data_IF_977336189135
#
_entry.id   IF_977336189135
#
_cell.length_a   1.000
_cell.length_b   1.000
_cell.length_c   1.000
_cell.angle_alpha   90.00
_cell.angle_beta   90.00
_cell.angle_gamma   90.00
#
_symmetry.space_group_name_H-M   'P 1'
#
loop_
_entity.id
_entity.type
_entity.pdbx_description
1 polymer ?
#
# COMPACT_ATOMS: atom_id res chain seq x y z
N UNK A 1 -87.34 -33.20 -42.44
CA UNK A 1 -86.06 -32.63 -41.60
C UNK A 1 -85.26 -31.41 -42.31
N UNK A 2 -84.72 -30.37 -41.82
CA UNK A 2 -84.34 -29.38 -42.51
C UNK A 2 -82.79 -29.64 -42.35
N UNK A 3 -82.77 -29.65 -43.36
CA UNK A 3 -81.10 -29.33 -43.26
C UNK A 3 -80.37 -27.89 -43.54
N UNK A 4 -79.43 -27.78 -42.50
CA UNK A 4 -78.76 -26.47 -42.39
C UNK A 4 -77.77 -26.45 -43.38
N UNK A 5 -77.49 -25.26 -43.93
CA UNK A 5 -76.53 -25.02 -44.61
C UNK A 5 -75.62 -23.80 -43.51
N UNK A 6 -74.09 -24.32 -42.94
CA UNK A 6 -73.54 -23.30 -42.27
C UNK A 6 -73.01 -22.70 -43.32
N UNK A 7 -72.55 -21.51 -43.96
CA UNK A 7 -71.61 -20.80 -44.66
C UNK A 7 -70.65 -20.59 -43.50
N UNK A 8 -69.38 -21.07 -43.53
CA UNK A 8 -68.29 -20.65 -43.36
C UNK A 8 -67.12 -19.61 -44.10
N UNK A 9 -67.56 -18.19 -43.80
CA UNK A 9 -66.92 -17.35 -43.98
C UNK A 9 -64.90 -17.00 -44.02
N UNK A 10 -64.40 -17.42 -44.81
CA UNK A 10 -62.81 -17.07 -44.68
C UNK A 10 -63.09 -15.82 -44.56
N UNK A 11 -62.45 -14.73 -43.77
CA UNK A 11 -61.89 -13.51 -44.17
C UNK A 11 -60.55 -13.15 -43.69
N UNK A 12 -60.11 -13.38 -44.90
CA UNK A 12 -58.29 -12.78 -45.13
C UNK A 12 -58.31 -11.64 -45.05
N UNK A 13 -57.75 -10.53 -44.48
CA UNK A 13 -57.38 -9.11 -43.86
C UNK A 13 -56.12 -9.19 -44.06
N UNK A 14 -55.33 -8.59 -44.89
CA UNK A 14 -53.87 -8.00 -44.96
C UNK A 14 -53.67 -6.77 -44.85
N UNK A 15 -53.01 -5.97 -44.54
CA UNK A 15 -51.84 -5.44 -44.32
C UNK A 15 -51.49 -4.59 -43.39
N UNK A 16 -50.07 -4.55 -43.05
CA UNK A 16 -49.21 -3.52 -42.67
C UNK A 16 -49.36 -3.14 -41.03
N UNK A 17 -48.54 -4.09 -40.62
CA UNK A 17 -47.39 -3.11 -39.81
C UNK A 17 -48.02 -2.08 -38.35
N UNK A 18 -47.99 -2.86 -37.30
CA UNK A 18 -47.93 -2.10 -35.85
C UNK A 18 -46.74 -2.67 -34.91
N UNK A 19 -45.80 -2.72 -35.18
CA UNK A 19 -44.84 -2.78 -34.01
C UNK A 19 -45.54 -2.22 -32.59
N UNK A 20 -46.64 -3.59 -32.18
CA UNK A 20 -46.64 -3.69 -30.69
C UNK A 20 -45.78 -3.20 -30.05
N UNK A 21 -45.47 -2.66 -28.91
CA UNK A 21 -44.25 -2.13 -28.09
C UNK A 21 -44.38 -3.61 -27.41
N UNK A 22 -42.91 -4.28 -26.98
CA UNK A 22 -42.62 -5.29 -26.25
C UNK A 22 -42.71 -4.75 -25.05
N UNK A 23 -43.61 -5.09 -24.40
CA UNK A 23 -44.13 -4.25 -23.17
C UNK A 23 -43.99 -5.47 -22.59
N UNK A 24 -42.59 -5.75 -22.34
CA UNK A 24 -42.23 -7.55 -21.60
C UNK A 24 -40.65 -7.53 -21.22
N UNK A 25 -39.73 -6.82 -21.85
CA UNK A 25 -38.32 -6.98 -21.49
C UNK A 25 -38.51 -6.79 -20.12
N UNK A 26 -38.60 -7.12 -18.81
CA UNK A 26 -37.70 -6.99 -17.60
C UNK A 26 -36.22 -6.94 -17.74
N UNK A 27 -35.72 -5.66 -17.44
CA UNK A 27 -34.31 -5.00 -17.96
C UNK A 27 -33.33 -6.12 -17.04
N UNK A 28 -32.94 -6.89 -17.77
CA UNK A 28 -32.08 -7.84 -16.69
C UNK A 28 -31.09 -7.16 -15.54
N UNK A 29 -30.82 -7.94 -14.54
CA UNK A 29 -30.37 -6.97 -13.82
C UNK A 29 -29.70 -7.70 -12.79
N UNK A 30 -28.63 -7.38 -11.65
CA UNK A 30 -27.65 -7.88 -10.99
C UNK A 30 -28.69 -8.36 -9.53
N UNK A 31 -28.85 -9.23 -9.00
CA UNK A 31 -29.48 -10.03 -7.75
C UNK A 31 -28.65 -10.41 -6.63
N UNK A 32 -29.22 -10.63 -5.55
CA UNK A 32 -28.34 -11.28 -4.26
C UNK A 32 -26.74 -10.53 -3.84
N UNK A 33 -26.63 -9.09 -4.05
CA UNK A 33 -25.91 -8.14 -3.73
C UNK A 33 -25.45 -8.38 -2.32
N UNK A 34 -24.56 -9.23 -2.04
CA UNK A 34 -23.33 -9.44 -0.83
C UNK A 34 -22.32 -8.43 -0.76
N UNK A 35 -21.99 -7.72 0.55
CA UNK A 35 -21.18 -7.55 1.08
C UNK A 35 -20.37 -8.14 2.09
N UNK A 36 -18.74 -8.31 1.91
CA UNK A 36 -18.21 -8.85 2.91
C UNK A 36 -17.23 -7.67 3.26
N UNK A 37 -16.35 -7.85 4.32
CA UNK A 37 -15.14 -6.83 4.59
C UNK A 37 -14.11 -7.87 5.53
N UNK A 38 -13.27 -7.00 4.83
CA UNK A 38 -11.27 -7.43 5.39
C UNK A 38 -10.70 -6.69 5.89
N UNK A 39 -10.73 -5.84 6.93
CA UNK A 39 -9.55 -5.00 7.54
C UNK A 39 -10.45 -3.37 7.02
N UNK A 40 -10.13 -3.35 5.71
CA UNK A 40 -10.30 -1.88 4.80
C UNK A 40 -10.63 -2.00 3.57
N UNK A 41 -10.91 -3.74 3.05
CA UNK A 41 -11.26 -3.72 1.73
C UNK A 41 -12.37 -4.26 1.88
N UNK A 42 -13.67 -3.88 0.97
CA UNK A 42 -14.77 -4.46 0.33
C UNK A 42 -14.94 -5.36 -0.10
N UNK A 43 -15.44 -6.46 -0.38
CA UNK A 43 -15.47 -7.64 -0.84
C UNK A 43 -17.16 -7.58 -1.67
N UNK A 44 -17.39 -7.11 -2.91
CA UNK A 44 -19.05 -7.15 -3.36
C UNK A 44 -19.03 -8.73 -3.64
N UNK A 45 -20.11 -9.26 -3.72
CA UNK A 45 -20.38 -10.74 -4.73
C UNK A 45 -21.78 -10.23 -5.23
N UNK A 46 -22.15 -10.22 -6.52
CA UNK A 46 -23.35 -10.69 -6.62
C UNK A 46 -23.20 -11.42 -7.93
N UNK A 47 -25.28 -11.88 -8.41
CA UNK A 47 -25.40 -12.98 -9.52
C UNK A 47 -26.45 -12.33 -10.70
N UNK A 48 -26.12 -12.81 -11.51
CA UNK A 48 -26.88 -12.58 -12.84
C UNK A 48 -28.40 -13.04 -12.33
N UNK A 49 -29.14 -11.99 -12.54
CA UNK A 49 -30.69 -12.44 -12.43
C UNK A 49 -30.76 -13.19 -13.56
N UNK A 50 -31.78 -14.45 -13.62
CA UNK A 50 -31.80 -15.62 -14.66
C UNK A 50 -32.36 -14.89 -15.67
N UNK A 51 -32.74 -13.64 -16.02
CA UNK A 51 -33.22 -13.43 -17.12
C UNK A 51 -32.16 -12.64 -18.20
N UNK A 52 -31.20 -12.16 -17.37
CA UNK A 52 -29.88 -12.40 -18.45
C UNK A 52 -29.36 -13.39 -19.02
N UNK A 53 -29.71 -14.36 -18.85
CA UNK A 53 -29.75 -15.19 -20.27
C UNK A 53 -29.98 -15.15 -21.36
N UNK A 54 -31.06 -14.32 -21.73
CA UNK A 54 -31.23 -13.76 -22.93
C UNK A 54 -30.35 -13.06 -23.47
N UNK A 55 -29.40 -12.21 -22.58
CA UNK A 55 -28.63 -10.83 -23.07
C UNK A 55 -27.41 -12.15 -23.99
N UNK A 56 -27.23 -11.53 -25.48
CA UNK A 56 -26.23 -11.94 -26.53
C UNK A 56 -24.92 -11.04 -26.41
N UNK A 57 -24.88 -10.08 -25.67
CA UNK A 57 -23.63 -9.24 -25.78
C UNK A 57 -23.27 -8.73 -24.49
N UNK A 58 -22.39 -7.98 -24.35
CA UNK A 58 -21.66 -7.34 -22.65
C UNK A 58 -22.62 -6.66 -21.84
N UNK A 59 -22.54 -7.47 -20.77
CA UNK A 59 -23.61 -6.59 -19.45
C UNK A 59 -22.31 -5.43 -18.93
N UNK A 60 -23.00 -4.47 -18.48
CA UNK A 60 -22.03 -3.44 -17.77
C UNK A 60 -22.54 -3.32 -16.43
N UNK A 61 -21.70 -3.80 -15.54
CA UNK A 61 -22.11 -3.75 -13.90
C UNK A 61 -21.71 -2.25 -13.49
N UNK A 62 -22.41 -1.10 -12.75
CA UNK A 62 -21.88 0.21 -12.64
C UNK A 62 -22.01 -0.23 -11.18
N UNK A 63 -20.69 -0.48 -10.27
CA UNK A 63 -20.84 0.04 -9.06
C UNK A 63 -20.10 1.41 -8.39
N UNK A 64 -20.97 1.88 -7.26
CA UNK A 64 -20.61 2.94 -7.02
C UNK A 64 -20.81 3.15 -5.44
N UNK A 65 -19.55 3.47 -4.81
CA UNK A 65 -19.25 3.82 -3.16
C UNK A 65 -19.67 4.92 -2.47
N UNK A 66 -20.40 4.49 -1.89
CA UNK A 66 -20.61 5.96 -1.15
C UNK A 66 -19.83 5.41 0.98
N UNK A 67 -19.67 6.77 0.77
CA UNK A 67 -19.51 6.76 2.36
C UNK A 67 -20.17 8.43 2.60
N UNK A 68 -20.79 7.56 4.14
CA UNK A 68 -21.47 8.45 5.04
C UNK A 68 -23.20 9.26 3.41
N UNK A 69 -23.35 8.44 2.52
CA UNK A 69 -24.21 8.64 1.60
C UNK A 69 -23.50 9.58 0.72
N UNK A 70 -22.25 10.22 0.68
CA UNK A 70 -21.48 10.99 -0.40
C UNK A 70 -20.82 9.69 -1.26
N UNK A 71 -20.96 9.77 -2.35
CA UNK A 71 -20.10 8.96 -3.63
C UNK A 71 -18.91 9.28 -3.58
N UNK A 72 -17.65 8.19 -3.40
CA UNK A 72 -16.20 8.79 -2.96
C UNK A 72 -15.80 7.71 -4.23
N UNK A 73 -16.24 6.42 -4.81
CA UNK A 73 -15.69 5.50 -5.84
C UNK A 73 -16.81 5.59 -7.14
N UNK A 74 -16.64 5.16 -8.42
CA UNK A 74 -16.89 4.55 -9.29
C UNK A 74 -16.35 3.74 -10.29
N UNK A 75 -17.06 2.75 -10.76
CA UNK A 75 -16.24 1.62 -11.43
C UNK A 75 -16.85 1.04 -12.34
N UNK A 76 -16.92 0.70 -13.32
CA UNK A 76 -17.57 -0.45 -14.05
C UNK A 76 -17.28 -1.73 -14.74
N UNK A 77 -17.91 -2.88 -14.41
CA UNK A 77 -17.02 -4.55 -14.54
C UNK A 77 -18.01 -4.66 -15.80
N UNK A 78 -17.45 -4.75 -16.51
CA UNK A 78 -18.14 -5.70 -18.10
C UNK A 78 -18.00 -6.91 -18.20
N UNK A 79 -19.13 -7.99 -18.42
CA UNK A 79 -19.33 -9.50 -17.95
C UNK A 79 -19.71 -9.46 -19.73
N UNK A 80 -18.77 -10.58 -20.05
CA UNK A 80 -18.95 -10.88 -21.37
C UNK A 80 -19.99 -12.47 -21.32
N UNK A 81 -20.83 -12.46 -22.73
CA UNK A 81 -21.85 -13.40 -22.81
C UNK A 81 -21.83 -14.71 -22.00
N UNK A 82 -20.11 -15.19 -21.70
CA UNK A 82 -19.15 -16.64 -21.30
C UNK A 82 -19.79 -16.50 -19.72
N UNK A 83 -19.78 -15.47 -19.41
CA UNK A 83 -19.64 -15.30 -17.78
C UNK A 83 -21.14 -15.09 -17.35
N UNK A 84 -21.84 -14.92 -18.37
CA UNK A 84 -23.28 -14.91 -17.38
C UNK A 84 -23.59 -15.71 -17.21
N UNK A 85 -24.49 -15.58 -15.73
CA UNK A 85 -24.79 -16.99 -14.78
C UNK A 85 -23.78 -17.26 -13.74
N UNK A 86 -22.60 -16.82 -14.31
CA UNK A 86 -21.80 -16.78 -12.58
C UNK A 86 -21.83 -16.01 -11.72
N UNK A 87 -21.47 -16.17 -10.51
CA UNK A 87 -21.13 -15.12 -8.99
C UNK A 87 -20.08 -14.26 -9.71
N UNK A 88 -20.11 -12.79 -9.71
CA UNK A 88 -19.29 -12.10 -9.58
C UNK A 88 -18.95 -11.43 -8.30
N UNK A 89 -17.49 -11.03 -8.47
CA UNK A 89 -16.70 -10.56 -7.26
C UNK A 89 -16.08 -9.04 -7.57
N UNK A 90 -15.76 -8.31 -6.86
CA UNK A 90 -15.34 -7.75 -6.93
C UNK A 90 -14.54 -6.36 -5.67
N UNK A 91 -13.52 -6.00 -5.51
CA UNK A 91 -12.80 -5.39 -4.40
C UNK A 91 -12.90 -4.09 -4.43
N UNK A 92 -12.90 -3.50 -2.99
CA UNK A 92 -12.60 -1.88 -3.36
C UNK A 92 -12.00 -1.71 -1.83
N UNK A 93 -10.55 -1.04 -2.17
CA UNK A 93 -9.98 -0.66 -0.53
C UNK A 93 -10.64 0.81 -0.51
N UNK A 94 -10.69 1.16 0.91
CA UNK A 94 -11.04 2.02 0.93
C UNK A 94 -9.68 2.69 2.00
N UNK A 95 -9.12 4.37 1.57
CA UNK A 95 -7.99 4.78 2.54
C UNK A 95 -8.40 4.64 3.88
N UNK A 96 -9.84 5.26 3.94
CA UNK A 96 -9.85 4.83 5.68
C UNK A 96 -10.60 3.67 6.52
N UNK A 97 -10.59 3.45 7.53
CA UNK A 97 -10.43 2.67 7.86
C UNK A 97 -12.12 2.36 8.06
N UNK A 98 -12.65 0.59 7.84
CA UNK A 98 -14.23 0.89 7.34
C UNK A 98 -14.86 1.10 8.63
N UNK A 99 -14.43 1.35 10.03
CA UNK A 99 -15.35 1.03 11.14
C UNK A 99 -15.31 2.89 11.43
N UNK A 100 -14.76 3.93 10.58
CA UNK A 100 -15.09 4.85 10.99
C UNK A 100 -16.25 5.55 10.59
N UNK A 101 -16.89 5.17 9.66
CA UNK A 101 -18.32 5.47 9.04
C UNK A 101 -18.66 4.51 8.28
N UNK A 102 -20.28 4.31 8.26
CA UNK A 102 -20.85 3.52 7.39
C UNK A 102 -20.46 3.46 5.60
N UNK A 103 -20.27 2.60 4.74
CA UNK A 103 -19.89 2.50 3.52
C UNK A 103 -20.76 1.60 2.86
N UNK A 104 -21.40 2.50 1.98
CA UNK A 104 -22.89 1.57 0.79
C UNK A 104 -21.93 1.09 -0.48
N UNK A 105 -22.28 0.30 -1.05
CA UNK A 105 -21.65 0.05 -2.62
C UNK A 105 -23.50 -0.29 -2.78
N UNK A 106 -23.82 0.85 -4.05
CA UNK A 106 -24.86 0.77 -4.91
C UNK A 106 -24.31 -0.16 -6.35
N UNK A 107 -24.88 -0.93 -6.62
CA UNK A 107 -25.16 -1.44 -7.93
C UNK A 107 -26.13 -1.67 -8.56
N UNK A 108 -25.96 -1.19 -9.81
CA UNK A 108 -26.87 -1.05 -11.39
C UNK A 108 -26.10 -1.86 -12.21
N UNK A 109 -27.30 -2.07 -13.53
CA UNK A 109 -26.60 -2.91 -14.75
C UNK A 109 -27.05 -1.70 -15.79
N UNK A 110 -26.31 -2.08 -16.80
CA UNK A 110 -26.14 -1.41 -18.47
C UNK A 110 -26.36 -2.15 -19.04
N UNK A 111 -27.08 -2.36 -20.30
CA UNK A 111 -27.36 -3.27 -21.64
C UNK A 111 -27.23 -2.61 -22.82
N UNK A 112 -26.17 -2.39 -23.30
CA UNK A 112 -26.02 -1.46 -24.47
C UNK A 112 -26.78 -0.27 -24.04
N UNK A 113 -26.95 0.97 -24.94
CA UNK A 113 -27.36 1.79 -24.26
C UNK A 113 -28.73 1.85 -22.89
N UNK A 114 -28.98 0.74 -22.29
CA UNK A 114 -30.38 0.69 -21.85
C UNK A 114 -29.91 0.73 -20.42
N UNK A 115 -29.74 1.36 -19.01
CA UNK A 115 -29.56 0.93 -17.83
C UNK A 115 -30.78 0.23 -17.03
N UNK A 116 -30.35 -0.68 -16.13
CA UNK A 116 -31.70 -1.08 -15.33
C UNK A 116 -31.99 -0.30 -14.57
N UNK A 117 -33.71 -0.15 -14.43
CA UNK A 117 -34.30 0.28 -13.57
C UNK A 117 -33.62 -0.05 -12.28
N UNK A 118 -33.65 -1.78 -12.09
CA UNK A 118 -33.51 -2.13 -10.92
C UNK A 118 -31.83 -1.66 -10.20
N UNK A 119 -31.72 -1.23 -9.00
CA UNK A 119 -30.84 -0.89 -8.23
C UNK A 119 -31.03 -1.43 -7.16
N UNK A 120 -29.65 -2.03 -6.70
CA UNK A 120 -29.31 -2.59 -5.41
C UNK A 120 -28.13 -1.90 -4.53
N UNK A 121 -28.47 -2.09 -3.29
CA UNK A 121 -27.61 -1.52 -2.64
C UNK A 121 -27.23 -2.43 -0.95
N UNK A 122 -26.33 -2.23 -0.84
CA UNK A 122 -26.06 -2.83 0.69
C UNK A 122 -24.93 -2.17 1.38
N UNK A 123 -25.26 -2.45 2.47
CA UNK A 123 -24.33 -1.20 3.40
C UNK A 123 -23.53 -1.91 4.30
N UNK A 124 -22.49 -1.92 4.64
CA UNK A 124 -21.52 -2.01 5.88
C UNK A 124 -21.43 -1.09 7.17
N UNK A 125 -21.95 -1.15 8.24
CA UNK A 125 -22.07 0.00 9.28
C UNK A 125 -20.96 0.07 9.92
N UNK A 126 -20.37 1.01 9.72
CA UNK A 126 -19.21 1.28 10.92
C UNK A 126 -19.71 1.59 12.51
N UNK A 127 -18.81 2.28 12.95
CA UNK A 127 -19.18 1.97 14.26
C UNK A 127 -19.78 3.54 14.88
N UNK A 128 -20.04 3.96 14.40
CA UNK A 128 -20.62 5.58 14.36
C UNK A 128 -21.74 5.58 15.84
N UNK A 129 -22.52 4.31 15.83
CA UNK A 129 -23.15 4.18 17.31
C UNK A 129 -22.69 3.81 18.40
N UNK A 130 -20.99 3.84 18.56
CA UNK A 130 -20.35 3.83 19.81
C UNK A 130 -20.98 4.44 20.82
N UNK A 131 -21.03 4.32 22.24
CA UNK A 131 -21.52 4.65 23.22
C UNK A 131 -20.16 6.11 23.94
N UNK A 132 -19.12 5.47 23.34
CA UNK A 132 -17.83 6.18 24.04
C UNK A 132 -17.49 6.49 22.43
N UNK A 133 -16.36 7.92 22.75
CA UNK A 133 -15.45 7.87 21.36
C UNK A 133 -14.05 7.18 21.46
N UNK A 134 -14.65 6.92 19.92
CA UNK A 134 -13.35 5.20 19.52
C UNK A 134 -12.28 6.13 18.04
N UNK A 135 -11.12 5.90 18.62
CA UNK A 135 -10.06 5.79 17.56
C UNK A 135 -10.10 4.58 16.29
N UNK A 136 -9.78 4.76 15.05
CA UNK A 136 -9.15 3.24 14.46
C UNK A 136 -8.06 3.98 13.66
N UNK A 137 -7.47 3.05 12.86
CA UNK A 137 -7.68 1.68 12.74
C UNK A 137 -6.90 1.00 14.57
N UNK A 138 -7.60 0.24 15.05
CA UNK A 138 -7.05 -0.49 16.25
C UNK A 138 -6.43 -1.78 15.73
N UNK A 139 -5.23 -1.62 16.84
CA UNK A 139 -4.48 -2.67 16.49
C UNK A 139 -4.17 -3.52 14.99
N UNK A 140 -3.79 -2.80 14.42
CA UNK A 140 -3.01 -2.63 13.08
C UNK A 140 -1.79 -2.91 12.91
N UNK A 141 -1.00 -3.55 12.16
CA UNK A 141 0.46 -3.40 11.86
C UNK A 141 0.50 -2.35 10.58
N UNK A 142 1.26 -1.44 10.67
CA UNK A 142 1.44 -0.45 9.36
C UNK A 142 2.65 -0.30 9.14
N UNK A 143 2.99 -0.32 8.12
CA UNK A 143 4.77 0.03 7.69
C UNK A 143 5.21 1.44 8.23
N UNK A 144 6.51 1.73 8.09
CA UNK A 144 7.46 2.81 8.47
C UNK A 144 7.32 3.26 7.02
N UNK A 145 7.28 4.81 6.81
CA UNK A 145 7.80 5.11 5.78
C UNK A 145 6.00 5.66 5.01
N UNK A 146 5.08 4.53 5.44
CA UNK A 146 3.78 4.99 4.79
C UNK A 146 2.72 6.09 5.32
N UNK A 147 1.90 6.63 4.44
CA UNK A 147 0.63 7.60 4.62
C UNK A 147 -0.62 6.38 5.05
N UNK A 148 -1.12 7.18 6.36
CA UNK A 148 -1.71 6.34 7.32
C UNK A 148 -3.07 7.36 7.63
N UNK A 149 -4.34 6.82 7.34
CA UNK A 149 -5.74 7.72 7.51
C UNK A 149 -6.10 7.08 8.98
N UNK A 150 -6.34 7.62 10.06
CA UNK A 150 -6.94 7.50 11.20
C UNK A 150 -7.65 8.03 11.38
N UNK A 151 -8.78 7.82 12.15
CA UNK A 151 -10.01 8.61 12.65
C UNK A 151 -10.56 8.56 13.97
N UNK A 152 -10.94 9.73 14.73
CA UNK A 152 -11.95 9.76 15.74
C UNK A 152 -13.69 9.35 15.77
N UNK A 153 -14.23 8.68 15.93
CA UNK A 153 -15.51 8.23 16.17
C UNK A 153 -16.17 8.87 17.50
N UNK A 154 -17.26 9.80 17.47
CA UNK A 154 -17.53 10.48 18.38
C UNK A 154 -19.16 10.12 18.71
N UNK A 155 -19.75 9.84 19.87
CA UNK A 155 -20.67 9.63 20.72
C UNK A 155 -22.11 10.82 19.91
N UNK A 156 -23.31 10.49 20.05
CA UNK A 156 -24.65 11.73 19.54
C UNK A 156 -24.24 13.03 20.71
N UNK A 157 -24.26 14.69 19.84
CA UNK A 157 -24.37 15.59 20.78
C UNK A 157 -22.82 15.63 21.62
N UNK A 158 -21.94 15.14 21.32
CA UNK A 158 -20.55 15.55 21.62
C UNK A 158 -19.60 16.48 20.08
N UNK A 159 -19.39 17.11 20.95
CA UNK A 159 -18.36 18.35 19.93
C UNK A 159 -16.72 17.84 19.85
N UNK A 160 -16.31 17.69 18.70
CA UNK A 160 -15.09 17.48 18.65
C UNK A 160 -14.25 18.70 18.66
N UNK A 161 -13.14 18.26 19.58
CA UNK A 161 -12.00 19.26 20.04
C UNK A 161 -11.11 19.48 19.10
N UNK A 162 -10.04 18.11 19.22
CA UNK A 162 -8.80 18.14 18.56
C UNK A 162 -8.34 16.58 18.53
N UNK A 163 -7.68 16.22 17.40
CA UNK A 163 -6.95 15.27 17.22
C UNK A 163 -5.92 15.31 16.41
N UNK A 164 -4.41 14.73 17.56
CA UNK A 164 -3.45 14.76 17.32
C UNK A 164 -2.48 13.49 17.13
N UNK A 165 -1.33 13.50 16.66
CA UNK A 165 -0.04 12.22 17.03
C UNK A 165 0.94 12.66 17.62
N UNK A 166 1.38 12.38 18.54
CA UNK A 166 2.23 12.80 19.14
C UNK A 166 3.88 12.19 18.74
N UNK A 167 4.72 13.63 19.16
CA UNK A 167 5.91 13.47 17.99
C UNK A 167 5.92 13.90 16.36
N UNK A 168 4.90 14.65 16.23
CA UNK A 168 4.61 15.37 15.27
C UNK A 168 4.27 17.01 15.49
N UNK A 169 5.23 17.86 15.27
CA UNK A 169 5.40 19.16 15.66
C UNK A 169 4.25 20.02 15.07
N UNK A 170 3.44 19.33 14.14
CA UNK A 170 2.32 20.23 12.96
C UNK A 170 1.02 19.79 13.67
N UNK A 171 0.21 20.72 14.37
CA UNK A 171 -1.09 20.98 13.70
C UNK A 171 -1.86 20.31 12.31
N UNK A 172 -1.36 18.93 12.52
CA UNK A 172 -2.49 18.77 11.60
C UNK A 172 -4.13 18.99 11.53
N UNK A 173 -4.73 19.65 10.79
CA UNK A 173 -5.95 20.09 10.66
C UNK A 173 -6.92 18.26 10.26
N UNK A 174 -8.14 18.19 11.12
CA UNK A 174 -8.72 17.02 11.13
C UNK A 174 -9.26 17.15 10.28
N UNK A 175 -9.60 16.40 9.33
CA UNK A 175 -10.86 16.50 7.84
C UNK A 175 -12.43 15.75 9.12
N UNK A 176 -13.41 16.76 8.30
CA UNK A 176 -14.40 16.03 8.85
C UNK A 176 -15.18 15.47 7.98
N UNK A 177 -15.19 13.83 8.30
CA UNK A 177 -16.02 12.93 7.06
C UNK A 177 -17.21 13.05 7.94
N UNK A 178 -17.78 12.71 8.69
CA UNK A 178 -19.36 12.76 8.73
C UNK A 178 -19.40 14.14 9.69
N UNK A 179 -21.10 14.04 10.14
CA UNK A 179 -21.41 14.37 12.08
C UNK A 179 -20.35 14.24 13.06
N UNK A 180 -19.91 13.45 13.06
CA UNK A 180 -19.33 12.23 14.52
C UNK A 180 -17.92 11.67 13.84
N UNK A 181 -17.22 11.59 12.62
CA UNK A 181 -16.33 11.32 12.21
C UNK A 181 -15.35 11.86 11.81
N UNK A 182 -14.14 11.93 12.60
CA UNK A 182 -12.46 12.97 12.18
C UNK A 182 -11.86 12.26 11.72
N UNK A 183 -11.28 12.91 10.55
CA UNK A 183 -10.35 11.98 10.06
C UNK A 183 -9.01 12.69 10.02
N UNK A 184 -7.57 11.88 10.24
CA UNK A 184 -6.68 12.65 10.41
C UNK A 184 -5.50 11.77 9.22
N UNK A 185 -4.41 12.27 8.24
CA UNK A 185 -3.76 11.50 7.64
C UNK A 185 -2.27 12.05 7.99
N UNK A 186 -1.42 11.30 8.55
CA UNK A 186 -0.10 11.81 8.64
C UNK A 186 0.93 10.31 7.89
N UNK A 187 1.57 10.93 7.58
CA UNK A 187 3.04 10.47 7.04
C UNK A 187 4.02 9.71 7.98
N UNK A 188 3.70 8.23 8.46
CA UNK A 188 4.54 7.82 9.70
C UNK A 188 6.52 7.92 9.19
N UNK A 189 6.96 8.41 10.00
CA UNK A 189 8.31 8.25 10.06
C UNK A 189 8.99 7.26 11.41
N UNK A 190 8.08 7.70 12.36
CA UNK A 190 8.47 6.95 13.49
C UNK A 190 7.30 6.29 14.36
N UNK A 191 7.27 5.45 15.84
CA UNK A 191 6.35 4.93 16.57
C UNK A 191 5.82 6.63 17.00
N UNK A 192 4.38 6.50 16.73
CA UNK A 192 3.77 7.32 17.93
C UNK A 192 2.56 6.71 18.51
N UNK A 193 1.56 7.95 19.07
CA UNK A 193 0.42 7.74 19.52
C UNK A 193 -0.70 8.31 19.36
N UNK A 194 -1.80 8.39 18.73
CA UNK A 194 -2.83 9.08 18.24
C UNK A 194 -3.75 9.14 19.55
N UNK A 195 -4.17 10.47 19.44
CA UNK A 195 -4.56 11.14 20.64
C UNK A 195 -6.15 12.01 20.09
N UNK A 196 -7.23 11.40 20.49
CA UNK A 196 -8.50 12.03 20.37
C UNK A 196 -8.54 12.95 21.64
N UNK A 197 -8.83 13.78 21.64
CA UNK A 197 -8.55 14.46 23.26
C UNK A 197 -10.05 14.12 23.78
N UNK A 198 -11.54 14.14 22.90
CA UNK A 198 -12.53 14.14 23.42
C UNK A 198 -12.48 12.06 24.28
N UNK A 199 -11.63 11.59 23.96
CA UNK A 199 -11.03 10.35 24.56
C UNK A 199 -10.26 9.95 25.85
N UNK A 200 -10.67 9.60 26.88
CA UNK A 200 -9.80 9.34 27.31
C UNK A 200 -8.88 7.99 27.21
N UNK A 201 -8.81 7.43 25.76
CA UNK A 201 -8.22 6.07 25.37
C UNK A 201 -7.09 7.00 24.37
N UNK A 202 -5.59 6.32 24.87
CA UNK A 202 -4.79 7.02 23.86
C UNK A 202 -4.62 5.48 22.97
N UNK A 203 -4.65 6.15 21.68
CA UNK A 203 -3.78 4.44 20.41
C UNK A 203 -2.43 4.76 20.76
N UNK A 204 -2.00 3.60 21.04
CA UNK A 204 -0.18 3.64 21.30
C UNK A 204 -0.30 2.61 19.82
N UNK A 205 0.45 3.42 19.00
CA UNK A 205 0.96 2.70 18.19
C UNK A 205 2.77 1.96 17.99
N UNK A 206 2.89 0.72 18.51
CA UNK A 206 4.33 0.40 18.50
C UNK A 206 4.67 0.22 17.09
N UNK A 207 5.67 0.01 16.91
CA UNK A 207 6.79 0.02 16.43
C UNK A 207 7.46 -1.31 16.46
N UNK A 208 7.17 -2.65 15.62
CA UNK A 208 8.19 -3.61 15.31
C UNK A 208 9.51 -3.58 14.99
N UNK A 209 10.62 -3.49 15.70
CA UNK A 209 12.17 -3.33 15.40
C UNK A 209 12.33 -4.55 14.63
N UNK A 210 12.88 -4.44 13.05
CA UNK A 210 13.08 -5.15 12.57
C UNK A 210 14.54 -5.99 13.15
N UNK A 211 14.57 -7.11 13.22
CA UNK A 211 15.56 -8.53 13.58
C UNK A 211 16.95 -7.48 12.00
N UNK A 212 17.95 -7.21 12.24
CA UNK A 212 18.83 -7.44 11.21
C UNK A 212 19.57 -8.44 10.78
N UNK A 213 20.11 -9.25 9.97
CA UNK A 213 20.80 -10.37 9.83
C UNK A 213 21.82 -9.74 8.53
N UNK A 214 22.70 -10.30 8.62
CA UNK A 214 23.80 -10.33 7.59
C UNK A 214 23.93 -12.00 7.14
N UNK A 215 24.12 -11.57 5.71
CA UNK A 215 24.40 -12.43 4.73
C UNK A 215 25.31 -12.09 4.28
N UNK A 216 26.82 -12.90 4.66
CA UNK A 216 27.84 -13.17 3.94
C UNK A 216 28.36 -13.83 3.13
N UNK A 217 28.72 -13.98 2.00
CA UNK A 217 28.70 -15.38 1.18
C UNK A 217 29.40 -16.98 1.98
N UNK A 218 29.79 -16.33 3.51
CA UNK A 218 30.68 -17.57 3.64
C UNK A 218 30.24 -18.00 4.81
N UNK A 219 29.32 -17.34 5.96
CA UNK A 219 28.96 -17.44 6.46
C UNK A 219 28.20 -17.10 7.28
N UNK A 220 26.65 -17.39 7.51
CA UNK A 220 25.39 -16.68 7.22
C UNK A 220 25.09 -16.29 9.06
N UNK A 221 26.10 -15.53 9.15
CA UNK A 221 26.38 -14.91 10.86
C UNK A 221 25.86 -13.63 11.50
N UNK A 222 25.25 -13.84 12.40
CA UNK A 222 23.74 -12.85 12.71
C UNK A 222 24.86 -11.86 13.18
N UNK A 223 24.89 -10.78 13.37
CA UNK A 223 25.24 -9.24 14.08
C UNK A 223 25.13 -9.64 15.45
N UNK A 224 26.03 -10.05 15.87
CA UNK A 224 25.82 -10.27 17.52
C UNK A 224 27.04 -9.41 18.31
N UNK A 225 26.04 -8.60 19.16
CA UNK A 225 26.32 -7.59 19.75
C UNK A 225 26.10 -6.37 18.96
N UNK A 226 25.04 -6.11 17.82
CA UNK A 226 24.86 -4.60 17.81
C UNK A 226 24.41 -3.73 18.75
N UNK A 227 25.38 -2.52 18.25
CA UNK A 227 24.75 -1.46 19.14
C UNK A 227 23.39 -0.91 18.01
N UNK A 228 22.71 -0.43 18.18
CA UNK A 228 21.28 0.55 17.61
C UNK A 228 21.93 0.66 16.39
N UNK A 229 21.85 0.30 14.73
CA UNK A 229 21.90 1.19 13.58
C UNK A 229 23.74 0.48 13.52
N UNK A 230 24.66 -0.07 14.18
CA UNK A 230 25.69 -0.92 13.66
C UNK A 230 26.26 -1.95 13.42
N UNK A 231 26.13 -2.44 12.78
CA UNK A 231 26.80 -3.86 12.25
C UNK A 231 27.86 -3.83 11.68
N UNK A 232 29.47 -4.85 12.22
CA UNK A 232 30.51 -4.86 11.99
C UNK A 232 31.00 -6.45 11.99
N UNK A 233 31.44 -6.68 10.92
CA UNK A 233 31.90 -8.06 10.47
C UNK A 233 33.64 -8.39 10.01
N UNK A 234 34.35 -9.12 10.69
CA UNK A 234 35.68 -9.09 10.59
C UNK A 234 35.91 -10.07 9.44
N UNK A 235 36.22 -9.52 8.24
CA UNK A 235 35.93 -10.50 6.88
C UNK A 235 37.83 -10.74 6.78
N UNK A 236 37.77 -11.86 5.76
CA UNK A 236 39.12 -12.21 5.83
C UNK A 236 39.27 -11.93 4.39
N UNK A 237 40.29 -10.99 3.77
CA UNK A 237 40.26 -10.51 2.69
C UNK A 237 41.35 -11.11 1.55
N UNK A 238 40.74 -12.29 1.19
CA UNK A 238 41.36 -13.14 0.26
C UNK A 238 40.46 -12.54 -1.51
N UNK A 239 41.35 -12.71 -2.22
CA UNK A 239 41.24 -11.88 -3.64
C UNK A 239 40.49 -12.05 -4.29
N UNK A 240 39.24 -11.68 -4.05
CA UNK A 240 37.77 -11.91 -4.67
C UNK A 240 36.75 -10.91 -4.65
N UNK A 241 36.07 -10.41 -5.37
CA UNK A 241 35.17 -9.75 -5.36
C UNK A 241 33.90 -10.25 -4.46
N UNK A 242 34.06 -9.69 -3.63
CA UNK A 242 32.32 -10.23 -2.68
C UNK A 242 31.35 -9.38 -2.50
N UNK A 243 30.15 -9.91 -2.37
CA UNK A 243 28.52 -9.18 -2.36
C UNK A 243 28.21 -9.33 -0.58
N UNK A 244 27.64 -8.77 -0.02
CA UNK A 244 27.29 -8.52 1.10
C UNK A 244 25.42 -7.84 0.90
N UNK A 245 24.69 -9.00 1.60
CA UNK A 245 23.28 -8.49 1.58
C UNK A 245 22.99 -8.44 3.45
N UNK A 246 22.76 -7.11 3.65
CA UNK A 246 22.12 -6.80 4.62
C UNK A 246 20.47 -6.96 4.38
N UNK A 247 20.29 -8.17 5.07
CA UNK A 247 18.82 -8.73 5.22
C UNK A 247 17.91 -8.42 6.70
N UNK A 248 16.97 -7.30 6.74
CA UNK A 248 16.02 -6.82 7.58
C UNK A 248 14.36 -7.64 7.57
N UNK A 249 14.47 -8.03 9.14
CA UNK A 249 13.05 -8.79 8.66
C UNK A 249 12.03 -8.14 9.89
N UNK A 250 10.91 -8.47 10.12
CA UNK A 250 10.45 -8.28 10.90
C UNK A 250 8.69 -9.49 10.80
N UNK A 251 7.80 -9.31 11.83
CA UNK A 251 6.45 -10.25 11.55
C UNK A 251 5.73 -9.32 10.27
N UNK A 252 6.34 -8.06 9.73
CA UNK A 252 5.69 -7.44 8.56
C UNK A 252 6.53 -7.97 7.12
N UNK A 253 7.28 -8.64 7.75
CA UNK A 253 8.19 -8.85 6.27
C UNK A 253 9.65 -9.13 6.45
N UNK A 254 10.25 -8.63 4.96
CA UNK A 254 11.40 -8.55 4.73
C UNK A 254 12.28 -7.86 3.64
N UNK A 255 13.55 -7.15 3.94
CA UNK A 255 13.63 -6.04 3.63
C UNK A 255 15.25 -6.64 2.91
N UNK A 256 16.07 -6.40 2.19
CA UNK A 256 16.89 -6.82 1.47
C UNK A 256 17.79 -6.18 0.87
N UNK A 257 19.32 -5.70 1.45
CA UNK A 257 20.10 -4.41 0.44
C UNK A 257 21.05 -5.35 0.27
N UNK A 258 22.13 -5.46 -0.82
CA UNK A 258 22.87 -5.77 -1.72
C UNK A 258 23.90 -5.12 -1.95
N UNK A 259 25.11 -5.47 -1.37
CA UNK A 259 26.33 -3.99 -2.02
C UNK A 259 27.46 -5.42 -2.71
N UNK A 260 28.49 -5.01 -3.57
CA UNK A 260 29.49 -5.69 -4.34
C UNK A 260 30.54 -4.67 -4.18
N UNK A 261 31.43 -5.36 -3.01
CA UNK A 261 33.03 -4.90 -3.75
C UNK A 261 34.14 -5.39 -3.72
N UNK A 262 35.33 -5.33 -4.64
CA UNK A 262 36.14 -6.21 -4.53
C UNK A 262 37.44 -5.21 -3.00
N UNK A 263 37.60 -6.34 -2.31
CA UNK A 263 38.22 -5.85 -1.03
C UNK A 263 39.79 -5.36 -1.22
N UNK A 264 40.38 -5.90 -2.51
CA UNK A 264 41.61 -6.20 -2.47
C UNK A 264 41.76 -4.45 -2.93
N UNK A 265 40.75 -3.81 -3.45
CA UNK A 265 41.08 -1.85 -4.40
C UNK A 265 40.03 -1.40 -3.44
N UNK A 266 39.60 -1.51 -1.67
CA UNK A 266 39.25 -0.39 -1.18
C UNK A 266 40.09 -0.57 0.13
N UNK A 267 41.29 0.07 -0.31
CA UNK A 267 41.95 0.39 1.03
C UNK A 267 42.41 1.61 2.11
N UNK A 268 42.21 1.34 2.89
CA UNK A 268 42.08 2.53 3.58
C UNK A 268 43.89 2.51 4.57
N UNK A 269 44.62 2.65 3.57
CA UNK A 269 45.93 2.76 4.71
C UNK A 269 45.85 3.89 5.20
N UNK A 270 46.95 3.52 6.92
CA UNK A 270 47.32 4.22 7.92
C UNK A 270 48.28 5.31 7.10
N UNK A 271 48.63 6.17 7.89
CA UNK A 271 49.78 6.91 7.44
C UNK A 271 51.20 6.28 8.08
N UNK A 272 51.68 6.42 7.09
CA UNK A 272 53.62 5.90 7.42
C UNK A 272 53.82 6.89 8.70
N UNK A 273 54.90 6.34 9.77
CA UNK A 273 55.56 6.70 10.64
C UNK A 273 56.70 6.76 10.78
N UNK A 274 57.24 8.32 11.58
CA UNK A 274 58.84 8.52 11.62
C UNK A 274 59.78 9.06 9.96
N UNK A 275 58.78 9.59 9.13
CA UNK A 275 58.94 10.25 8.23
C UNK A 275 60.08 10.98 8.72
N UNK A 276 61.44 11.36 8.03
CA UNK A 276 62.75 11.94 8.43
C UNK A 276 63.60 12.08 6.86
N UNK A 277 64.33 12.87 7.05
CA UNK A 277 65.34 12.92 5.70
C UNK A 277 66.48 12.48 6.20
N UNK A 278 66.60 11.55 5.80
CA UNK A 278 68.01 10.43 5.80
C UNK A 278 69.29 10.66 5.05
N UNK A 279 69.10 11.50 3.74
CA UNK A 279 70.12 12.39 3.02
C UNK A 279 69.41 14.28 2.69
N UNK A 280 70.06 14.66 2.90
CA UNK A 280 70.06 16.20 2.98
C UNK A 280 70.70 17.16 2.00
N UNK A 281 70.77 17.18 0.54
CA UNK A 281 71.73 18.38 0.11
C UNK A 281 71.46 19.15 -0.89
N UNK A 282 72.17 19.96 -1.44
CA UNK A 282 71.62 21.14 -2.31
C UNK A 282 70.59 20.62 -3.34
N UNK A 283 70.39 19.45 -3.93
CA UNK A 283 69.59 18.82 -5.15
C UNK A 283 68.71 18.28 -4.79
N UNK A 284 68.89 16.80 -3.47
CA UNK A 284 68.05 15.82 -3.08
C UNK A 284 68.17 16.06 -1.93
N UNK A 285 66.77 15.58 -1.83
CA UNK A 285 66.19 15.23 -0.48
C UNK A 285 65.55 13.46 0.23
N UNK A 286 66.61 12.60 0.66
CA UNK A 286 65.83 11.44 0.34
C UNK A 286 64.80 11.46 1.79
N UNK A 287 64.05 10.60 1.41
CA UNK A 287 62.95 10.48 3.19
C UNK A 287 63.07 9.05 3.22
N UNK A 288 63.12 8.56 4.46
CA UNK A 288 62.77 7.87 5.23
C UNK A 288 61.66 7.52 6.02
N UNK A 289 61.18 6.49 5.93
CA UNK A 289 59.70 6.36 6.65
C UNK A 289 59.26 4.59 7.01
N UNK A 290 58.44 4.41 7.85
CA UNK A 290 58.31 2.90 8.19
C UNK A 290 56.46 3.02 8.43
N UNK A 291 56.24 1.63 7.87
CA UNK A 291 54.68 0.90 8.34
C UNK A 291 54.52 0.55 9.41
N UNK A 292 53.92 0.89 10.62
CA UNK A 292 53.42 -0.01 11.62
C UNK A 292 52.65 -0.57 11.42
N UNK A 293 52.32 -0.93 9.92
CA UNK A 293 50.91 -2.74 9.58
C UNK A 293 52.46 -3.62 9.21
N UNK A 294 52.43 -4.82 9.57
CA UNK A 294 53.06 -5.52 9.22
C UNK A 294 52.61 -6.40 7.93
N UNK A 295 51.56 -6.01 7.25
CA UNK A 295 50.89 -6.90 6.65
C UNK A 295 51.02 -6.22 5.55
N UNK A 296 51.78 -4.70 5.48
CA UNK A 296 51.67 -3.63 4.53
C UNK A 296 53.09 -4.59 3.50
N UNK A 297 53.98 -5.02 4.12
CA UNK A 297 55.37 -5.49 3.16
C UNK A 297 54.62 -6.45 2.64
N UNK A 298 53.65 -7.16 2.11
CA UNK A 298 53.40 -8.52 1.28
C UNK A 298 52.54 -7.82 0.14
N UNK A 299 51.98 -6.03 0.40
CA UNK A 299 51.54 -5.32 -1.00
C UNK A 299 52.47 -4.67 -1.46
N UNK A 300 52.03 -4.50 -2.84
CA UNK A 300 52.69 -3.88 -3.59
C UNK A 300 52.41 -2.68 -3.69
N UNK A 301 53.07 -1.65 -3.34
CA UNK A 301 53.00 -0.07 -2.56
C UNK A 301 53.73 0.86 -3.20
N UNK A 302 53.64 1.89 -3.83
CA UNK A 302 54.06 2.93 -4.46
C UNK A 302 53.97 4.32 -3.85
N UNK A 303 54.64 5.04 -3.47
CA UNK A 303 54.33 6.39 -2.57
C UNK A 303 54.80 7.28 -3.14
N UNK A 304 54.01 8.33 -3.89
CA UNK A 304 54.18 9.32 -4.92
C UNK A 304 54.16 10.57 -3.72
N UNK A 305 55.38 11.55 -3.58
CA UNK A 305 55.53 12.31 -3.25
C UNK A 305 54.37 13.49 -3.69
N UNK A 306 53.57 14.32 -3.43
CA UNK A 306 52.70 15.44 -4.02
C UNK A 306 54.13 16.53 -3.65
N UNK A 307 54.20 17.53 -5.09
CA UNK A 307 54.93 18.44 -4.60
C UNK A 307 54.38 19.47 -4.01
N UNK A 308 54.19 20.04 -2.61
CA UNK A 308 54.52 20.95 -1.91
C UNK A 308 56.21 21.76 -1.94
N UNK A 309 55.77 23.05 -2.88
CA UNK A 309 56.84 23.69 -2.91
C UNK A 309 57.09 24.37 -1.49
N UNK A 310 58.11 23.69 -1.11
CA UNK A 310 58.98 24.07 -0.16
C UNK A 310 59.97 25.15 -0.20
N UNK A 311 58.88 26.26 0.44
CA UNK A 311 58.94 27.86 0.98
C UNK A 311 60.51 27.54 1.92
N UNK A 312 61.64 27.32 1.86
CA UNK A 312 62.44 27.63 2.63
C UNK A 312 63.02 28.63 2.66
N UNK A 313 63.00 29.20 4.17
CA UNK A 313 63.53 30.14 4.82
C UNK A 313 64.74 30.52 4.81
N UNK A 314 65.14 31.55 3.56
CA UNK A 314 66.68 32.29 4.39
C UNK A 314 66.20 33.08 5.53
#
# INVERSE_FOLDING_TARGET
MITLLVLVSLICTGTQDGTRPDDGVSLCGPQNLRLTSSAQTILSAWEDDPSCSAVNDMLVYELVVLRADKQVHHEEVAVTPDQIGSTHFWNWTSHLALECVSHSVRLSSRYKNHASPLKLEETLPGKENSAEPEVYPRDRIIKVGSNVTFCCVLPAGQTFERMYVTGYSTNVDATKISNRTYALTVHLTQTTSVICTNTHRVIRIFGVKPEIWNQSPVTGQQCAGASPGRCSQKVGVNASETTWTLTAQNELGTVELSERADLTRRVYMFAPEGVTASTVNARNVSLEWSWTVKRYNNLNITARTLELALLLPF
#
